data_IF_711110324284
#
_entry.id   IF_711110324284
#
_cell.length_a   1.000
_cell.length_b   1.000
_cell.length_c   1.000
_cell.angle_alpha   90.00
_cell.angle_beta   90.00
_cell.angle_gamma   90.00
#
_symmetry.space_group_name_H-M   'P 1'
#
loop_
_entity.id
_entity.type
_entity.pdbx_description
1 polymer ?
#
# COMPACT_ATOMS: atom_id res chain seq x y z
N UNK A 1 -13.45 -7.67 23.26
CA UNK A 1 -14.57 -7.62 22.36
C UNK A 1 -16.14 -7.09 22.37
N UNK A 2 -16.17 -6.00 23.63
CA UNK A 2 -17.48 -5.31 23.35
C UNK A 2 -16.96 -3.71 23.63
N UNK A 3 -15.78 -2.99 23.23
CA UNK A 3 -15.37 -1.83 23.26
C UNK A 3 -15.44 -1.18 21.77
N UNK A 4 -15.00 -2.12 20.86
CA UNK A 4 -15.03 -1.19 19.23
C UNK A 4 -16.31 -1.18 18.62
N UNK A 5 -17.33 -2.11 18.95
CA UNK A 5 -19.11 -1.61 18.80
C UNK A 5 -19.56 -0.02 18.57
N UNK A 6 -18.67 0.35 20.35
CA UNK A 6 -19.50 1.52 20.52
C UNK A 6 -18.80 2.47 20.11
N UNK A 7 -17.49 2.54 19.26
CA UNK A 7 -16.85 3.78 19.16
C UNK A 7 -16.99 4.30 17.42
N UNK A 8 -18.08 3.49 16.59
CA UNK A 8 -18.22 3.84 15.29
C UNK A 8 -19.52 4.25 14.85
N UNK A 9 -20.37 4.98 15.71
CA UNK A 9 -20.67 6.14 15.28
C UNK A 9 -21.43 6.51 14.19
N UNK A 10 -22.26 5.47 13.70
CA UNK A 10 -22.90 5.73 12.72
C UNK A 10 -24.63 6.12 12.77
N UNK A 11 -24.25 7.36 12.07
CA UNK A 11 -25.95 8.30 12.39
C UNK A 11 -25.94 8.89 11.13
N UNK A 12 -27.31 8.35 10.64
CA UNK A 12 -28.25 8.22 9.59
C UNK A 12 -28.05 10.48 9.09
N UNK A 13 -27.29 10.75 8.61
CA UNK A 13 -27.14 12.64 7.97
C UNK A 13 -27.55 12.48 6.47
N UNK A 14 -28.95 13.06 6.05
CA UNK A 14 -29.30 13.21 5.10
C UNK A 14 -28.48 14.71 4.37
N UNK A 15 -27.58 14.64 3.30
CA UNK A 15 -27.38 16.17 2.90
C UNK A 15 -27.99 16.06 1.60
N UNK A 16 -28.79 17.37 1.35
CA UNK A 16 -29.45 17.88 0.15
C UNK A 16 -28.12 17.99 -0.92
N UNK A 17 -28.55 17.90 -2.27
CA UNK A 17 -27.98 17.78 -3.33
C UNK A 17 -27.72 19.41 -4.21
N UNK A 18 -26.23 19.43 -4.07
CA UNK A 18 -25.75 20.63 -4.94
C UNK A 18 -24.71 20.07 -6.03
N UNK A 19 -25.10 19.21 -7.06
CA UNK A 19 -24.12 18.76 -8.07
C UNK A 19 -23.91 20.30 -9.18
N UNK A 20 -22.29 20.59 -8.44
CA UNK A 20 -21.72 21.56 -9.16
C UNK A 20 -20.38 21.09 -9.86
N UNK A 21 -20.44 21.44 -11.09
CA UNK A 21 -18.88 20.89 -11.95
C UNK A 21 -17.67 20.18 -11.01
N UNK A 22 -17.45 19.19 -10.90
CA UNK A 22 -15.92 18.44 -10.37
C UNK A 22 -15.41 17.35 -11.93
N UNK A 23 -14.47 18.43 -12.42
CA UNK A 23 -14.02 18.08 -13.26
C UNK A 23 -12.39 17.96 -13.26
N UNK A 24 -12.24 17.70 -12.24
CA UNK A 24 -10.50 17.66 -11.57
C UNK A 24 -10.31 17.30 -10.12
N UNK A 25 -9.38 16.46 -10.19
CA UNK A 25 -9.11 15.81 -8.58
C UNK A 25 -8.97 16.48 -8.04
N UNK A 26 -9.35 17.20 -6.58
CA UNK A 26 -9.37 17.85 -5.84
C UNK A 26 -8.45 17.80 -4.95
N UNK A 27 -7.10 18.34 -5.37
CA UNK A 27 -5.41 18.03 -5.17
C UNK A 27 -5.25 19.04 -3.75
N UNK A 28 -4.87 18.91 -2.52
CA UNK A 28 -4.87 19.66 -1.54
C UNK A 28 -3.52 20.79 -1.58
N UNK A 29 -3.72 22.41 -1.78
CA UNK A 29 -2.18 22.99 -2.33
C UNK A 29 -1.33 22.64 -1.58
N UNK A 30 -1.19 22.18 -0.31
CA UNK A 30 -0.26 21.82 0.12
C UNK A 30 0.94 20.73 -0.58
N UNK A 31 -0.19 19.76 -1.56
CA UNK A 31 0.00 18.36 -1.83
C UNK A 31 0.53 18.97 -3.24
N UNK A 32 0.55 20.02 -3.98
CA UNK A 32 0.52 20.31 -5.09
C UNK A 32 1.76 21.30 -5.07
N UNK A 33 2.22 21.83 -4.03
CA UNK A 33 3.23 22.58 -3.59
C UNK A 33 4.80 21.56 -3.90
N UNK A 34 4.05 20.13 -2.85
CA UNK A 34 4.96 19.49 -2.36
C UNK A 34 5.49 18.60 -3.74
N UNK A 35 4.72 18.79 -4.69
CA UNK A 35 4.80 18.07 -6.31
C UNK A 35 5.82 19.09 -6.82
N UNK A 36 5.55 19.94 -6.80
CA UNK A 36 6.14 21.27 -7.82
C UNK A 36 7.81 21.58 -7.34
N UNK A 37 8.09 21.24 -5.78
CA UNK A 37 9.23 21.14 -5.37
C UNK A 37 9.77 19.93 -5.37
N UNK A 38 9.56 18.78 -5.38
CA UNK A 38 9.84 17.29 -6.15
C UNK A 38 10.38 17.60 -7.64
N UNK A 39 9.75 18.05 -8.94
CA UNK A 39 9.50 18.14 -10.14
C UNK A 39 11.34 19.15 -10.12
N UNK A 40 11.58 19.98 -9.10
CA UNK A 40 12.52 21.28 -9.16
C UNK A 40 13.84 20.66 -8.70
N UNK A 41 13.78 19.65 -8.12
CA UNK A 41 14.92 18.70 -7.27
C UNK A 41 15.56 17.82 -8.18
N UNK A 42 17.14 17.82 -7.90
CA UNK A 42 18.19 17.43 -9.01
C UNK A 42 17.54 15.02 -8.41
N UNK A 43 17.93 14.58 -9.13
CA UNK A 43 18.02 13.01 -8.69
C UNK A 43 18.47 13.18 -7.27
N UNK A 44 18.15 11.82 -6.53
CA UNK A 44 19.61 11.66 -5.51
C UNK A 44 19.50 10.07 -5.34
N UNK A 45 20.51 9.89 -4.72
CA UNK A 45 20.52 8.05 -4.39
C UNK A 45 19.53 7.96 -3.25
N UNK A 46 18.60 6.80 -3.16
CA UNK A 46 17.85 6.33 -2.38
C UNK A 46 18.47 6.83 -0.99
N UNK A 47 17.43 7.60 0.49
CA UNK A 47 18.00 7.62 1.24
C UNK A 47 17.28 6.09 2.09
N UNK A 48 18.76 6.23 2.86
CA UNK A 48 18.64 5.04 3.51
C UNK A 48 18.48 5.26 5.08
N UNK A 49 18.16 4.62 5.91
CA UNK A 49 17.97 4.33 7.17
C UNK A 49 18.08 3.02 7.50
N UNK A 50 19.43 2.34 8.92
CA UNK A 50 19.78 0.95 9.15
C UNK A 50 20.29 0.20 7.81
N UNK A 51 20.58 1.12 6.80
CA UNK A 51 21.01 0.19 5.28
C UNK A 51 20.07 -0.46 4.69
N UNK A 52 18.40 -0.29 4.85
CA UNK A 52 17.18 -0.53 4.26
C UNK A 52 17.16 0.85 3.45
N UNK A 53 16.93 1.08 1.84
CA UNK A 53 17.24 1.93 0.53
C UNK A 53 15.16 2.12 0.67
N UNK A 54 14.80 3.46 1.00
CA UNK A 54 13.46 4.25 0.75
C UNK A 54 13.12 5.10 -0.56
N UNK A 55 12.00 5.37 -1.02
CA UNK A 55 11.86 6.65 -2.17
C UNK A 55 12.06 7.41 -1.20
N UNK A 56 12.52 8.19 -2.75
CA UNK A 56 12.98 9.71 -1.98
C UNK A 56 11.43 10.55 -2.58
N UNK A 57 10.40 10.32 -1.63
CA UNK A 57 9.70 11.16 -1.47
C UNK A 57 10.05 12.43 -1.13
N UNK A 58 9.10 13.70 -0.99
CA UNK A 58 9.74 14.78 -0.43
C UNK A 58 10.13 14.62 0.85
N UNK A 59 9.30 14.05 2.08
CA UNK A 59 9.80 14.10 3.43
C UNK A 59 10.99 13.61 3.21
N UNK A 60 11.13 12.22 3.37
CA UNK A 60 12.98 11.60 2.96
C UNK A 60 13.81 12.53 2.47
N UNK A 61 13.77 13.59 1.61
CA UNK A 61 14.42 14.24 0.90
C UNK A 61 14.85 15.37 1.62
N UNK A 62 13.89 16.01 2.10
CA UNK A 62 13.51 17.38 3.03
C UNK A 62 14.60 17.44 4.61
N UNK A 63 13.70 16.21 5.15
CA UNK A 63 14.26 15.91 6.16
C UNK A 63 14.96 14.10 6.99
N UNK A 64 15.48 13.86 6.06
CA UNK A 64 15.90 12.63 6.26
C UNK A 64 15.28 11.56 6.82
N UNK A 65 15.34 9.79 6.27
CA UNK A 65 15.18 9.21 6.59
C UNK A 65 15.02 8.62 8.08
N UNK A 66 15.93 8.89 9.02
CA UNK A 66 15.88 8.98 10.36
C UNK A 66 14.41 9.70 10.95
N UNK A 67 14.82 10.70 10.92
CA UNK A 67 13.47 11.38 11.48
C UNK A 67 12.14 11.32 10.56
N UNK A 68 11.86 11.03 9.25
CA UNK A 68 10.73 10.18 8.94
C UNK A 68 10.10 8.74 9.90
N UNK A 69 11.15 7.87 9.98
CA UNK A 69 11.12 6.41 9.94
C UNK A 69 10.62 6.83 12.03
N UNK A 70 11.27 7.47 12.54
CA UNK A 70 10.71 7.67 13.89
C UNK A 70 10.22 8.65 14.25
N UNK A 71 9.51 9.81 12.94
CA UNK A 71 8.14 10.19 13.47
C UNK A 71 7.02 9.38 12.78
N UNK A 72 7.02 8.30 12.29
CA UNK A 72 6.12 7.29 12.06
C UNK A 72 6.09 6.41 13.03
N UNK A 73 7.23 5.89 13.94
CA UNK A 73 7.13 5.08 15.31
C UNK A 73 6.49 5.55 16.12
N UNK A 74 6.45 6.89 16.43
CA UNK A 74 6.07 8.17 17.19
C UNK A 74 4.85 8.69 16.96
N UNK A 75 4.19 8.50 15.81
CA UNK A 75 2.81 8.60 15.50
C UNK A 75 1.95 8.30 16.15
N UNK A 76 0.76 9.22 17.16
CA UNK A 76 -0.05 8.77 17.39
C UNK A 76 -1.18 8.37 16.77
N UNK A 77 -1.58 7.10 16.45
CA UNK A 77 -2.35 6.10 16.10
C UNK A 77 -3.47 6.64 17.17
N UNK A 78 -5.02 6.51 16.70
CA UNK A 78 -6.50 6.06 17.23
C UNK A 78 -6.48 5.11 17.54
N UNK A 79 -7.33 4.89 18.08
CA UNK A 79 -7.61 3.13 18.30
C UNK A 79 -8.66 2.28 17.45
N UNK A 80 -9.24 3.47 16.62
CA UNK A 80 -9.65 3.16 15.49
C UNK A 80 -9.21 3.47 13.68
N UNK A 81 -7.98 3.47 13.94
CA UNK A 81 -6.98 3.02 12.92
C UNK A 81 -7.45 2.14 12.68
N UNK A 82 -7.41 1.79 11.37
CA UNK A 82 -6.56 0.77 10.50
C UNK A 82 -5.33 1.31 9.55
N UNK A 83 -4.50 -0.37 9.60
CA UNK A 83 -3.34 -0.03 9.15
C UNK A 83 -2.87 -0.77 7.90
N UNK A 84 -2.90 -0.51 6.94
CA UNK A 84 -2.60 -1.11 5.86
C UNK A 84 -0.63 -1.23 5.91
N UNK A 85 -0.32 -2.49 6.00
CA UNK A 85 0.78 -3.06 5.65
C UNK A 85 1.37 -3.89 4.81
N UNK A 86 2.21 -3.52 3.76
CA UNK A 86 2.80 -4.37 2.31
C UNK A 86 3.82 -3.94 2.29
N UNK A 87 4.54 -4.80 1.39
CA UNK A 87 5.89 -4.68 1.03
C UNK A 87 5.25 -4.01 -0.61
N UNK A 88 6.28 -2.99 -0.90
CA UNK A 88 5.72 -2.21 -2.15
C UNK A 88 5.32 -3.06 -3.07
N UNK A 89 4.09 -2.60 -4.04
CA UNK A 89 3.40 -2.91 -5.31
C UNK A 89 2.78 -4.50 -4.71
N UNK A 90 1.78 -4.36 -3.87
CA UNK A 90 1.25 -5.81 -3.54
C UNK A 90 0.26 -5.66 -3.42
N UNK A 91 -0.49 -4.33 -4.21
CA UNK A 91 -1.93 -4.15 -4.14
C UNK A 91 -2.34 -3.27 -2.67
N UNK A 92 -1.36 -2.15 -2.41
CA UNK A 92 -2.05 -1.36 -1.35
C UNK A 92 -3.13 -0.58 -2.06
N UNK A 93 -3.08 0.08 -3.10
CA UNK A 93 -3.97 1.34 -3.60
C UNK A 93 -5.71 0.24 -4.06
N UNK A 94 -5.65 -1.18 -4.09
CA UNK A 94 -6.94 -1.99 -3.91
C UNK A 94 -7.25 -2.40 -3.10
N UNK A 95 -6.46 -2.40 -1.98
CA UNK A 95 -6.69 -3.07 -0.59
C UNK A 95 -7.60 -2.13 -0.19
N UNK A 96 -7.38 -0.88 -0.20
CA UNK A 96 -7.48 0.72 0.71
C UNK A 96 -8.33 0.77 -0.01
N UNK A 97 -8.98 0.26 -1.42
CA UNK A 97 -10.47 1.15 -2.18
C UNK A 97 -11.16 0.24 -1.60
N UNK A 98 -10.91 -1.26 -1.11
CA UNK A 98 -11.87 -2.17 -1.10
C UNK A 98 -12.70 -1.94 0.91
N UNK A 99 -11.71 -1.12 1.47
CA UNK A 99 -11.34 -0.99 2.93
C UNK A 99 -12.38 0.19 2.79
N UNK A 100 -12.08 0.87 2.27
CA UNK A 100 -12.62 2.16 2.27
C UNK A 100 -14.11 1.84 1.70
N UNK A 101 -15.03 1.16 0.88
CA UNK A 101 -16.15 0.68 0.92
C UNK A 101 -16.39 -0.08 1.60
N UNK A 102 -15.98 -0.92 2.24
CA UNK A 102 -16.61 -2.02 3.66
C UNK A 102 -17.00 -0.63 5.01
N UNK A 103 -16.21 0.21 4.94
CA UNK A 103 -15.92 0.98 6.06
C UNK A 103 -17.11 2.03 6.11
N UNK A 104 -17.11 2.68 5.04
CA UNK A 104 -18.16 3.58 4.55
C UNK A 104 -19.24 2.77 4.26
N UNK A 105 -19.67 1.51 4.11
CA UNK A 105 -20.72 0.81 3.46
C UNK A 105 -21.59 1.24 1.93
N UNK A 106 -20.23 1.53 1.39
CA UNK A 106 -20.61 2.08 -0.11
C UNK A 106 -20.00 1.08 -0.97
N UNK A 107 -21.07 1.14 -2.15
CA UNK A 107 -20.54 -0.06 -3.52
C UNK A 107 -20.10 0.82 -4.89
N UNK A 108 -19.93 2.42 -4.54
CA UNK A 108 -19.06 2.96 -6.22
C UNK A 108 -17.94 3.86 -5.22
N UNK A 109 -16.86 4.02 -6.35
CA UNK A 109 -15.78 4.32 -6.36
C UNK A 109 -15.97 5.71 -5.98
N UNK A 110 -15.10 6.68 -5.35
CA UNK A 110 -14.73 7.64 -4.66
C UNK A 110 -13.75 8.35 -5.87
N UNK A 111 -13.74 9.60 -5.73
CA UNK A 111 -12.49 10.50 -6.62
C UNK A 111 -11.16 10.58 -5.40
N UNK A 112 -11.66 10.32 -3.99
CA UNK A 112 -10.62 10.39 -3.14
C UNK A 112 -10.08 9.45 -3.22
N UNK A 113 -8.67 9.30 -2.78
CA UNK A 113 -7.09 8.74 -2.99
C UNK A 113 -6.52 8.15 -1.81
N UNK A 114 -5.91 7.37 -1.99
CA UNK A 114 -4.75 6.64 -1.30
C UNK A 114 -3.64 7.55 -0.94
N UNK A 115 -3.05 8.86 -1.88
CA UNK A 115 -2.18 9.54 -1.87
C UNK A 115 -2.01 10.24 -0.61
N UNK A 116 -2.78 10.48 -0.12
CA UNK A 116 -2.48 11.39 1.13
C UNK A 116 -2.53 10.55 2.38
N UNK A 117 -2.47 9.44 2.52
CA UNK A 117 -2.47 8.74 3.83
C UNK A 117 -1.40 7.58 4.08
N UNK A 118 -0.43 7.85 3.26
CA UNK A 118 0.43 7.13 3.33
C UNK A 118 1.79 7.60 4.83
N UNK A 119 1.78 7.09 5.52
CA UNK A 119 2.62 7.58 6.52
C UNK A 119 4.05 8.53 6.56
N UNK A 120 4.75 7.60 5.48
CA UNK A 120 6.01 8.18 4.81
C UNK A 120 6.03 8.93 4.01
N UNK A 121 5.29 9.01 2.93
CA UNK A 121 4.79 9.97 1.66
C UNK A 121 4.13 11.63 1.82
N UNK A 122 3.59 11.43 3.35
CA UNK A 122 2.67 13.07 3.54
C UNK A 122 3.66 13.87 4.19
N UNK A 123 3.58 15.16 3.93
CA UNK A 123 4.49 16.09 4.38
C UNK A 123 4.46 16.39 5.50
N UNK A 124 3.94 16.36 6.78
CA UNK A 124 3.44 16.18 7.86
C UNK A 124 2.63 15.07 8.54
N UNK A 125 3.20 14.34 9.88
CA UNK A 125 1.64 13.63 10.06
C UNK A 125 1.13 14.33 10.79
N UNK A 126 0.68 15.51 11.31
CA UNK A 126 0.13 15.94 11.74
C UNK A 126 -1.17 16.43 11.25
N UNK A 127 -1.23 16.46 9.67
CA UNK A 127 -1.97 16.63 8.47
C UNK A 127 -3.18 15.59 8.99
N UNK A 128 -2.67 14.10 9.66
CA UNK A 128 -3.74 13.17 9.60
C UNK A 128 -4.95 13.47 10.80
N UNK A 129 -4.34 14.32 11.58
CA UNK A 129 -5.26 15.23 12.80
C UNK A 129 -6.26 15.70 11.92
N UNK A 130 -6.91 15.88 11.54
CA UNK A 130 -7.82 16.92 10.32
C UNK A 130 -8.78 15.67 10.04
N UNK A 131 -8.24 14.66 9.71
CA UNK A 131 -9.12 13.49 9.04
C UNK A 131 -10.01 12.97 10.10
N UNK A 132 -11.59 12.38 9.68
CA UNK A 132 -12.42 12.01 10.74
C UNK A 132 -12.09 9.97 10.66
N UNK A 133 -12.51 9.66 12.05
CA UNK A 133 -12.29 8.46 12.10
C UNK A 133 -13.39 7.66 11.67
N UNK A 134 -13.12 6.46 11.41
CA UNK A 134 -12.03 5.71 11.26
C UNK A 134 -11.18 6.13 10.58
N UNK A 135 -9.50 5.94 10.07
CA UNK A 135 -8.61 6.35 9.51
C UNK A 135 -7.73 5.21 8.78
N UNK A 136 -8.24 5.00 7.69
CA UNK A 136 -7.73 4.07 6.83
C UNK A 136 -6.15 4.61 6.62
N UNK A 137 -4.55 4.16 7.19
CA UNK A 137 -3.99 4.87 6.83
C UNK A 137 -2.87 3.53 6.72
N UNK A 138 -1.81 4.04 5.46
CA UNK A 138 -0.90 2.57 5.08
C UNK A 138 0.84 3.35 4.74
N UNK A 139 1.20 2.62 4.97
CA UNK A 139 2.95 2.20 5.51
C UNK A 139 3.28 0.70 4.42
N UNK A 140 4.71 1.01 3.81
CA UNK A 140 5.90 0.28 3.44
C UNK A 140 7.02 0.07 3.94
N UNK A 141 7.09 0.68 5.48
CA UNK A 141 8.07 0.32 6.23
C UNK A 141 8.17 -0.73 6.84
N UNK A 142 9.05 -0.93 7.32
CA UNK A 142 9.04 -2.77 8.16
C UNK A 142 8.61 -2.34 9.06
N UNK A 143 7.89 -4.26 9.79
CA UNK A 143 6.71 -3.97 11.22
C UNK A 143 7.75 -3.03 12.53
N UNK A 144 8.46 -3.22 12.62
CA UNK A 144 9.32 -2.64 13.40
C UNK A 144 9.56 -1.13 13.70
N UNK A 145 8.79 -0.39 12.60
CA UNK A 145 8.83 0.92 12.49
C UNK A 145 7.72 1.35 12.46
N UNK A 146 6.83 0.53 12.22
CA UNK A 146 5.64 0.94 12.41
C UNK A 146 4.92 1.80 14.00
N UNK A 147 3.92 2.97 14.10
CA UNK A 147 3.61 3.30 15.62
C UNK A 147 3.34 2.61 16.46
N UNK A 148 4.40 2.40 17.39
CA UNK A 148 4.54 1.38 18.24
C UNK A 148 3.34 1.75 19.23
N UNK A 149 2.69 2.77 19.35
CA UNK A 149 0.94 3.24 19.93
C UNK A 149 0.40 2.63 19.37
N UNK A 150 0.18 1.91 18.36
CA UNK A 150 -1.01 1.17 17.50
C UNK A 150 -0.96 0.14 18.05
N UNK A 151 0.24 -0.60 17.97
CA UNK A 151 0.51 -1.94 18.58
C UNK A 151 0.05 -2.08 19.90
N UNK A 152 0.17 -1.04 20.57
CA UNK A 152 0.59 -1.32 21.95
C UNK A 152 -1.35 -1.22 22.42
N UNK A 153 -2.01 -0.57 21.65
CA UNK A 153 -3.89 -0.37 21.93
C UNK A 153 -4.32 -1.47 21.23
N UNK A 154 -3.51 -2.41 20.45
CA UNK A 154 -4.31 -3.21 19.89
C UNK A 154 -5.32 -3.05 18.40
N UNK A 155 -4.71 -1.72 17.95
CA UNK A 155 -5.31 -1.79 16.56
C UNK A 155 -4.68 -2.58 15.48
N UNK A 156 -5.94 -2.37 14.71
CA UNK A 156 -6.17 -3.82 13.42
C UNK A 156 -4.96 -3.47 12.42
N UNK A 157 -4.31 -4.05 11.78
CA UNK A 157 -3.54 -3.85 10.60
C UNK A 157 -3.67 -5.45 10.06
N UNK A 158 -4.07 -4.73 8.59
CA UNK A 158 -4.37 -5.95 7.43
C UNK A 158 -3.17 -5.64 6.65
N UNK A 159 -2.54 -6.55 6.49
CA UNK A 159 -1.10 -7.02 5.64
C UNK A 159 -1.59 -7.57 4.19
N UNK A 160 -1.46 -7.20 3.42
CA UNK A 160 -1.49 -8.14 2.37
C UNK A 160 -0.11 -8.21 1.34
N UNK A 161 -0.05 -9.63 1.12
CA UNK A 161 1.23 -10.15 0.30
C UNK A 161 0.96 -10.60 -0.90
N UNK A 162 1.77 -10.88 -1.91
CA UNK A 162 1.85 -10.84 -3.17
C UNK A 162 3.37 -11.55 -3.56
N UNK A 163 2.84 -12.50 -4.70
CA UNK A 163 3.92 -13.26 -5.07
C UNK A 163 5.62 -12.53 -5.17
N UNK A 164 7.00 -12.96 -5.28
CA UNK A 164 7.59 -11.82 -5.00
C UNK A 164 8.26 -11.74 -6.41
N UNK A 165 7.77 -12.57 -7.74
CA UNK A 165 8.34 -12.38 -9.08
C UNK A 165 7.23 -11.53 -10.07
N UNK A 166 6.26 -11.39 -9.69
CA UNK A 166 5.22 -10.30 -9.94
C UNK A 166 5.67 -8.43 -8.82
N UNK A 167 5.84 -8.39 -7.65
CA UNK A 167 6.25 -7.50 -6.94
C UNK A 167 7.36 -6.80 -7.36
N UNK A 168 8.31 -7.73 -7.91
CA UNK A 168 9.40 -7.18 -8.40
C UNK A 168 9.51 -7.20 -9.48
N UNK A 169 8.45 -7.22 -10.94
CA UNK A 169 8.52 -6.86 -11.92
C UNK A 169 7.70 -5.29 -12.06
N UNK A 170 6.38 -5.33 -11.00
CA UNK A 170 5.74 -4.30 -10.64
C UNK A 170 6.48 -2.92 -9.81
N UNK A 171 7.53 -3.30 -9.25
CA UNK A 171 8.63 -2.37 -8.77
C UNK A 171 8.93 -1.60 -9.56
N UNK A 172 9.80 -2.65 -10.51
CA UNK A 172 10.93 -1.90 -11.44
C UNK A 172 10.05 -0.93 -12.26
N UNK A 173 8.82 -1.32 -12.97
CA UNK A 173 8.21 -0.38 -13.78
C UNK A 173 7.74 0.73 -12.96
N UNK A 174 7.52 1.03 -11.74
CA UNK A 174 7.42 1.81 -10.70
C UNK A 174 8.15 2.97 -10.57
N UNK A 175 9.42 2.15 -10.13
CA UNK A 175 10.47 3.75 -9.73
C UNK A 175 10.92 4.21 -11.03
N UNK A 176 11.06 3.50 -12.18
CA UNK A 176 11.23 4.09 -13.90
C UNK A 176 10.40 5.39 -13.98
N UNK A 177 8.97 5.09 -13.91
CA UNK A 177 8.37 6.00 -13.91
C UNK A 177 8.24 7.05 -13.01
N UNK A 178 8.03 6.54 -11.20
CA UNK A 178 8.15 8.36 -10.55
C UNK A 178 9.29 8.54 -10.26
N UNK A 179 8.87 10.26 -10.59
CA UNK A 179 9.60 11.19 -10.46
C UNK A 179 10.51 11.22 -8.96
N UNK A 180 9.90 10.55 -8.36
CA UNK A 180 10.75 10.49 -6.53
C UNK A 180 11.88 9.17 -6.65
N UNK A 181 11.93 8.36 -7.63
CA UNK A 181 12.66 7.29 -8.03
C UNK A 181 13.97 7.79 -9.12
N UNK A 182 13.17 8.15 -10.64
CA UNK A 182 13.12 8.72 -11.89
C UNK A 182 15.09 7.87 -11.97
N UNK A 183 15.05 6.44 -12.01
CA UNK A 183 16.48 5.57 -11.96
C UNK A 183 15.65 4.84 -13.53
N UNK A 184 16.20 5.44 -15.06
CA UNK A 184 16.02 4.16 -15.78
C UNK A 184 17.40 3.02 -15.66
N UNK A 185 16.65 2.09 -14.75
CA UNK A 185 17.71 1.07 -14.64
C UNK A 185 17.54 -0.20 -15.41
N UNK A 186 17.95 -0.51 -16.10
CA UNK A 186 17.59 -2.00 -17.10
C UNK A 186 17.39 -2.95 -16.41
N UNK A 187 16.62 -3.92 -16.94
CA UNK A 187 16.13 -4.92 -15.47
C UNK A 187 16.97 -5.62 -15.35
N UNK A 188 18.08 -6.29 -16.08
CA UNK A 188 18.56 -7.01 -15.71
C UNK A 188 19.86 -6.65 -14.32
N UNK A 189 20.05 -5.47 -14.56
CA UNK A 189 20.80 -4.65 -13.11
C UNK A 189 19.57 -3.97 -12.14
N UNK A 190 18.13 -3.49 -12.36
CA UNK A 190 17.32 -3.99 -11.31
C UNK A 190 17.43 -5.22 -10.06
N UNK A 191 17.18 -6.35 -11.38
CA UNK A 191 17.19 -8.24 -10.74
C UNK A 191 18.44 -8.25 -9.82
N UNK A 192 19.43 -8.15 -10.01
CA UNK A 192 20.46 -7.93 -9.17
C UNK A 192 20.38 -6.80 -7.84
N UNK A 193 19.82 -6.21 -7.82
CA UNK A 193 19.92 -5.10 -7.01
C UNK A 193 18.23 -5.55 -6.10
N UNK A 194 17.02 -6.46 -7.07
CA UNK A 194 16.57 -7.05 -6.05
C UNK A 194 16.68 -8.31 -5.23
N UNK A 195 17.59 -9.20 -5.90
CA UNK A 195 18.38 -10.23 -5.64
C UNK A 195 19.21 -9.92 -3.83
N UNK A 196 19.54 -9.08 -4.13
CA UNK A 196 20.23 -8.82 -2.68
C UNK A 196 19.52 -7.24 -1.84
N UNK A 197 18.25 -7.18 -2.62
CA UNK A 197 17.58 -6.17 -1.57
C UNK A 197 17.72 -4.87 -1.44
N UNK A 198 18.77 -4.28 -2.41
CA UNK A 198 18.82 -3.35 -2.83
C UNK A 198 18.11 -2.10 -3.54
N UNK A 199 16.83 -2.42 -3.23
CA UNK A 199 15.29 -1.87 -3.47
C UNK A 199 14.93 -1.04 -2.59
N UNK A 200 14.18 -0.06 -2.91
CA UNK A 200 13.24 0.87 -1.93
C UNK A 200 12.51 -0.28 -0.98
N UNK A 201 12.27 -0.04 0.24
CA UNK A 201 11.99 -0.81 1.19
C UNK A 201 12.67 -2.20 1.47
N UNK A 202 13.57 -1.56 0.57
CA UNK A 202 14.39 -3.72 0.74
C UNK A 202 14.91 -5.05 0.85
N UNK A 203 14.88 -5.55 1.29
CA UNK A 203 14.57 -7.23 1.07
C UNK A 203 13.24 -7.33 1.29
N UNK A 204 12.25 -8.27 0.12
CA UNK A 204 11.18 -8.76 0.04
C UNK A 204 11.46 -9.59 1.47
N UNK A 205 12.00 -10.50 1.34
CA UNK A 205 12.24 -12.05 2.24
C UNK A 205 11.98 -11.10 3.82
N UNK A 206 13.37 -10.00 4.02
CA UNK A 206 13.13 -9.84 5.30
C UNK A 206 11.93 -9.18 5.90
N UNK A 207 11.12 -8.15 4.78
CA UNK A 207 9.81 -7.59 4.64
C UNK A 207 8.95 -8.71 5.25
N UNK A 208 8.58 -9.70 4.85
CA UNK A 208 7.21 -10.67 4.69
C UNK A 208 7.73 -11.70 6.08
N UNK A 209 9.47 -12.09 5.70
CA UNK A 209 9.49 -13.07 7.20
C UNK A 209 9.78 -12.12 8.89
N UNK A 210 9.40 -10.50 8.44
CA UNK A 210 9.09 -9.65 9.94
C UNK A 210 8.10 -9.88 10.17
N UNK A 211 7.09 -9.59 9.08
CA UNK A 211 5.38 -9.54 9.00
C UNK A 211 4.81 -10.65 9.53
N UNK A 212 5.55 -11.87 9.24
CA UNK A 212 5.16 -13.32 9.60
C UNK A 212 5.37 -13.57 11.13
N UNK A 213 6.74 -13.36 11.73
CA UNK A 213 7.12 -12.96 12.78
C UNK A 213 6.02 -12.43 13.77
N UNK A 214 5.68 -11.14 13.40
CA UNK A 214 4.73 -10.28 14.13
C UNK A 214 3.54 -10.79 14.12
N UNK A 215 3.09 -11.55 13.09
CA UNK A 215 1.62 -12.40 13.28
C UNK A 215 1.94 -13.78 14.70
N UNK A 216 3.29 -14.05 14.82
CA UNK A 216 3.20 -14.86 15.79
C UNK A 216 3.50 -14.05 17.33
N UNK A 217 4.13 -13.11 17.36
CA UNK A 217 4.26 -12.33 18.61
C UNK A 217 2.94 -11.50 18.92
N UNK A 218 1.95 -11.11 18.12
CA UNK A 218 0.89 -10.22 18.02
C UNK A 218 -0.49 -11.02 18.05
N UNK A 219 -0.67 -12.09 18.21
CA UNK A 219 -1.90 -13.07 18.11
C UNK A 219 -3.21 -12.37 17.85
N UNK A 220 -3.94 -11.89 16.70
CA UNK A 220 -5.19 -11.30 16.70
C UNK A 220 -5.03 -10.08 15.88
N UNK A 221 -4.00 -9.69 15.95
CA UNK A 221 -3.49 -7.72 15.72
C UNK A 221 -3.43 -7.71 14.20
N UNK A 222 -2.81 -8.78 13.47
CA UNK A 222 -2.71 -8.85 12.32
C UNK A 222 -3.33 -10.04 11.43
N UNK A 223 -3.92 -9.13 10.01
CA UNK A 223 -4.82 -10.45 9.10
C UNK A 223 -3.80 -10.02 8.17
N UNK A 224 -4.02 -11.23 7.61
CA UNK A 224 -2.71 -11.49 6.47
C UNK A 224 -3.49 -11.88 5.13
N UNK A 225 -3.57 -11.30 4.26
CA UNK A 225 -4.48 -11.59 2.95
C UNK A 225 -3.51 -11.70 1.61
N UNK A 226 -3.95 -12.83 0.69
CA UNK A 226 -2.87 -12.90 -0.75
C UNK A 226 -3.81 -11.98 -1.70
N UNK A 227 -2.73 -11.17 -2.55
CA UNK A 227 -3.02 -10.81 -3.96
C UNK A 227 -3.92 -11.73 -4.56
N UNK A 228 -3.30 -13.05 -4.69
CA UNK A 228 -3.70 -13.84 -5.71
C UNK A 228 -5.06 -14.55 -5.44
N UNK A 229 -5.77 -14.23 -4.18
CA UNK A 229 -6.46 -15.13 -3.37
C UNK A 229 -7.44 -14.11 -3.36
N UNK A 230 -7.58 -12.62 -4.00
CA UNK A 230 -8.15 -11.64 -3.55
C UNK A 230 -8.57 -11.35 -5.25
N UNK A 231 -7.34 -11.57 -6.09
CA UNK A 231 -7.80 -11.81 -7.86
C UNK A 231 -8.81 -13.16 -7.71
N UNK A 232 -8.60 -14.27 -7.70
CA UNK A 232 -9.40 -15.48 -7.91
C UNK A 232 -10.94 -15.63 -6.99
N UNK A 233 -11.07 -15.15 -5.56
CA UNK A 233 -12.06 -15.09 -5.40
C UNK A 233 -11.98 -13.83 -4.25
N UNK A 234 -13.34 -12.63 -5.15
CA UNK A 234 -12.76 -11.06 -4.52
C UNK A 234 -13.63 -11.22 -3.27
N UNK A 235 -14.51 -11.73 -3.43
CA UNK A 235 -16.17 -12.15 -2.79
C UNK A 235 -15.79 -12.59 -1.09
N UNK A 236 -15.23 -13.56 -0.99
CA UNK A 236 -14.69 -14.45 -0.37
C UNK A 236 -13.88 -13.63 0.24
N UNK A 237 -12.67 -13.07 0.11
CA UNK A 237 -11.76 -12.35 0.50
C UNK A 237 -12.22 -10.97 1.32
N UNK A 238 -13.13 -10.16 0.52
CA UNK A 238 -13.60 -9.24 1.31
C UNK A 238 -14.51 -9.17 2.23
N UNK A 239 -15.24 -10.68 2.28
CA UNK A 239 -16.01 -10.74 3.38
C UNK A 239 -15.10 -11.54 4.39
N UNK A 240 -14.04 -11.66 4.83
CA UNK A 240 -12.92 -11.91 5.90
C UNK A 240 -12.35 -11.07 6.16
N UNK A 241 -12.18 -9.54 5.29
CA UNK A 241 -12.14 -8.58 5.86
C UNK A 241 -12.57 -7.34 6.82
N UNK A 242 -13.85 -7.43 6.22
CA UNK A 242 -15.12 -7.46 6.77
C UNK A 242 -15.46 -7.92 8.12
N UNK A 243 -15.39 -9.41 8.43
CA UNK A 243 -15.23 -10.26 9.41
C UNK A 243 -13.61 -10.01 10.34
N UNK A 244 -12.94 -9.73 10.25
CA UNK A 244 -11.66 -9.01 10.87
C UNK A 244 -11.92 -7.68 11.20
N UNK A 245 -12.30 -7.11 10.54
CA UNK A 245 -12.78 -5.78 10.94
C UNK A 245 -13.78 -5.50 11.97
N UNK A 246 -14.86 -6.47 12.13
CA UNK A 246 -16.00 -6.46 12.76
C UNK A 246 -17.10 -5.78 12.38
N UNK A 247 -16.92 -5.26 10.98
CA UNK A 247 -17.94 -5.16 9.70
C UNK A 247 -19.23 -5.67 9.26
N UNK A 248 -20.25 -6.02 9.44
CA UNK A 248 -21.91 -6.89 9.06
C UNK A 248 -21.72 -6.42 7.87
N UNK A 249 -21.37 -6.68 6.69
CA UNK A 249 -21.96 -6.04 5.28
C UNK A 249 -22.32 -7.19 4.82
N UNK A 250 -23.79 -6.78 4.00
CA UNK A 250 -24.58 -7.37 3.46
C UNK A 250 -24.03 -8.00 2.28
N UNK A 251 -24.24 -9.77 1.68
CA UNK A 251 -23.76 -10.05 0.85
C UNK A 251 -23.60 -9.09 -0.61
N UNK A 252 -25.01 -8.84 -0.71
CA UNK A 252 -25.18 -7.89 -2.15
C UNK A 252 -24.32 -6.47 -2.12
N UNK A 253 -24.11 -5.95 -0.88
CA UNK A 253 -22.94 -4.81 -0.80
C UNK A 253 -21.40 -5.74 -1.36
N UNK A 254 -21.06 -6.90 -1.11
CA UNK A 254 -19.79 -7.46 -1.14
C UNK A 254 -19.44 -7.78 -2.48
N UNK A 255 -20.56 -8.17 -2.99
CA UNK A 255 -21.02 -8.20 -4.48
C UNK A 255 -20.62 -7.51 -5.84
N UNK A 256 -21.32 -5.91 -4.38
CA UNK A 256 -20.94 -4.46 -5.39
C UNK A 256 -20.04 -4.20 -5.37
N UNK A 257 -18.94 -4.32 -4.40
CA UNK A 257 -17.20 -4.07 -3.65
C UNK A 257 -16.80 -4.71 -4.59
N UNK A 258 -16.73 -5.76 -4.97
CA UNK A 258 -16.06 -6.96 -5.82
C UNK A 258 -15.93 -6.29 -7.29
N UNK A 259 -17.21 -6.02 -7.30
CA UNK A 259 -17.45 -5.62 -8.91
C UNK A 259 -16.89 -3.72 -9.12
N UNK A 260 -17.14 -3.08 -8.27
CA UNK A 260 -16.83 -2.02 -8.48
C UNK A 260 -15.25 -1.81 -8.10
N UNK A 261 -14.57 -2.67 -7.71
CA UNK A 261 -12.75 -2.72 -7.76
C UNK A 261 -12.35 -3.57 -8.49
N UNK A 262 -12.68 -3.76 -9.51
CA UNK A 262 -12.35 -4.58 -10.52
C UNK A 262 -10.78 -3.68 -11.18
N UNK A 263 -9.94 -4.12 -11.58
CA UNK A 263 -8.44 -3.68 -12.42
C UNK A 263 -9.09 -2.54 -13.23
N UNK A 264 -9.72 -3.00 -13.76
CA UNK A 264 -10.73 -1.87 -14.80
C UNK A 264 -11.35 -0.79 -14.28
N UNK A 265 -12.13 -1.10 -13.83
CA UNK A 265 -12.98 0.21 -12.86
C UNK A 265 -11.98 0.94 -12.16
N UNK A 266 -10.86 0.37 -11.14
CA UNK A 266 -10.04 1.18 -10.21
C UNK A 266 -8.80 2.14 -11.30
N UNK A 267 -8.63 1.44 -12.31
CA UNK A 267 -7.46 1.67 -13.75
C UNK A 267 -8.09 3.04 -14.17
N UNK A 268 -9.84 3.02 -14.61
CA UNK A 268 -10.72 4.12 -14.90
C UNK A 268 -11.45 5.37 -14.14
N UNK A 269 -10.82 4.98 -13.23
CA UNK A 269 -11.43 5.78 -12.29
C UNK A 269 -10.32 6.85 -11.38
N UNK A 270 -9.54 5.93 -10.95
CA UNK A 270 -8.02 6.38 -10.22
C UNK A 270 -6.76 6.64 -11.19
N UNK A 271 -6.77 6.26 -12.31
CA UNK A 271 -5.00 6.41 -13.17
C UNK A 271 -4.57 8.33 -13.44
N UNK A 272 -5.47 9.14 -12.38
CA UNK A 272 -4.94 10.21 -13.20
C UNK A 272 -3.92 10.54 -11.54
N UNK A 273 -4.43 9.87 -10.78
CA UNK A 273 -3.70 9.94 -9.40
C UNK A 273 -2.07 10.15 -9.31
N UNK A 274 -1.39 9.39 -10.27
CA UNK A 274 -0.09 8.53 -10.59
C UNK A 274 1.24 9.86 -11.51
N UNK A 275 -0.24 10.65 -12.38
CA UNK A 275 0.10 11.22 -13.62
C UNK A 275 0.83 12.30 -13.18
N UNK A 276 0.42 12.68 -12.02
CA UNK A 276 0.91 14.68 -11.18
C UNK A 276 2.84 14.45 -11.07
N UNK A 277 2.85 12.77 -10.76
CA UNK A 277 4.35 12.52 -9.63
C UNK A 277 4.93 10.77 -10.61
N UNK A 278 4.30 11.67 -12.14
CA UNK A 278 5.15 10.81 -13.56
C UNK A 278 6.04 11.35 -14.04
N UNK A 279 7.14 10.86 -14.46
CA UNK A 279 8.18 11.46 -15.28
C UNK A 279 8.39 11.84 -16.62
N UNK A 280 6.70 10.72 -17.59
CA UNK A 280 6.25 11.04 -18.81
C UNK A 280 4.82 11.55 -18.59
N UNK A 281 4.42 12.18 -17.73
CA UNK A 281 2.81 12.32 -17.46
C UNK A 281 1.78 11.44 -17.55
N UNK A 282 2.49 9.65 -17.59
CA UNK A 282 1.48 8.95 -17.93
C UNK A 282 1.47 7.78 -16.94
N UNK A 283 -0.31 7.38 -16.11
CA UNK A 283 -0.09 6.92 -15.57
C UNK A 283 0.84 6.37 -15.07
N UNK A 284 1.16 5.29 -14.15
CA UNK A 284 1.92 3.88 -13.64
C UNK A 284 1.24 3.39 -12.66
N UNK A 285 0.60 3.34 -11.74
CA UNK A 285 0.22 2.61 -10.34
C UNK A 285 -0.88 1.63 -11.37
N UNK A 286 -1.80 1.58 -11.86
CA UNK A 286 -2.46 0.55 -12.62
C UNK A 286 -2.00 -0.07 -13.79
N UNK A 287 -1.27 -0.77 -13.89
CA UNK A 287 -0.08 -1.21 -15.16
C UNK A 287 -1.01 -2.83 -15.47
N UNK A 288 -0.95 -3.87 -15.07
CA UNK A 288 -1.42 -4.88 -15.71
C UNK A 288 -3.03 -5.23 -15.19
N UNK A 289 -2.10 -5.39 -13.44
CA UNK A 289 -3.67 -6.28 -12.26
C UNK A 289 -3.71 -7.46 -12.55
N UNK A 290 -2.71 -8.35 -12.77
CA UNK A 290 -2.31 -9.72 -13.40
C UNK A 290 -1.42 -10.54 -12.19
N UNK A 291 -1.84 -12.18 -12.23
CA UNK A 291 -1.25 -12.75 -11.55
C UNK A 291 -0.18 -13.46 -13.02
N UNK A 292 1.60 -13.72 -12.50
CA UNK A 292 2.07 -14.36 -13.67
C UNK A 292 3.17 -13.83 -14.49
N UNK A 293 2.57 -12.64 -14.41
CA UNK A 293 3.42 -11.41 -15.45
C UNK A 293 4.63 -10.98 -15.22
N UNK A 294 5.54 -11.44 -14.56
CA UNK A 294 6.99 -12.05 -14.14
C UNK A 294 7.65 -12.71 -15.69
N UNK A 295 6.64 -13.67 -15.88
CA UNK A 295 7.44 -14.38 -17.03
C UNK A 295 7.64 -13.67 -18.23
N UNK A 296 6.93 -12.44 -18.15
CA UNK A 296 7.20 -11.21 -19.43
C UNK A 296 8.45 -11.49 -19.41
N UNK A 297 9.26 -10.85 -17.95
CA UNK A 297 10.27 -10.19 -17.78
C UNK A 297 11.33 -11.57 -17.20
N UNK A 298 11.13 -11.72 -16.73
CA UNK A 298 12.03 -13.12 -16.23
C UNK A 298 13.14 -13.87 -17.38
N UNK A 299 13.83 -14.16 -17.19
CA UNK A 299 14.71 -15.49 -18.56
C UNK A 299 15.14 -16.27 -17.37
N UNK A 300 14.89 -17.57 -17.74
CA UNK A 300 14.93 -18.76 -17.54
C UNK A 300 16.10 -18.80 -16.26
N UNK A 301 17.32 -18.58 -16.50
CA UNK A 301 18.22 -18.41 -15.48
C UNK A 301 18.07 -17.63 -14.49
N UNK A 302 17.03 -16.23 -15.21
CA UNK A 302 16.76 -15.74 -13.79
C UNK A 302 15.81 -16.34 -12.70
N UNK A 303 14.56 -16.58 -13.40
CA UNK A 303 14.27 -17.86 -12.67
C UNK A 303 14.45 -18.43 -11.83
N UNK A 304 15.28 -19.63 -12.36
CA UNK A 304 16.01 -20.39 -11.64
C UNK A 304 17.31 -19.98 -10.53
N UNK A 305 17.82 -18.91 -10.41
CA UNK A 305 18.18 -18.20 -9.27
C UNK A 305 17.58 -17.44 -8.38
N UNK A 306 16.19 -17.34 -8.36
CA UNK A 306 15.51 -16.46 -7.72
C UNK A 306 14.99 -17.71 -7.15
N UNK A 307 14.41 -19.11 -7.37
CA UNK A 307 13.38 -19.97 -6.84
C UNK A 307 14.24 -20.85 -6.10
N UNK A 308 16.21 -20.72 -6.25
CA UNK A 308 16.71 -21.58 -5.37
C UNK A 308 17.05 -20.60 -3.89
N UNK A 309 17.02 -18.88 -4.29
CA UNK A 309 17.18 -18.14 -3.18
C UNK A 309 15.86 -17.98 -2.61
N UNK A 310 14.72 -18.19 -2.90
CA UNK A 310 13.61 -18.19 -2.66
C UNK A 310 13.29 -19.89 -1.22
N UNK A 311 13.26 -20.53 -2.52
CA UNK A 311 13.48 -21.79 -1.46
C UNK A 311 14.20 -21.98 -0.41
N UNK A 312 15.35 -21.35 -0.13
CA UNK A 312 16.44 -20.63 0.74
C UNK A 312 16.13 -20.20 1.89
N UNK A 313 15.39 -18.82 1.59
CA UNK A 313 14.92 -17.67 2.69
C UNK A 313 13.48 -18.29 3.13
N UNK A 314 12.70 -18.38 2.71
CA UNK A 314 11.35 -19.02 2.52
C UNK A 314 11.01 -20.31 2.84
N UNK A 315 11.89 -21.46 3.58
CA UNK A 315 12.33 -22.62 3.79
C UNK A 315 11.02 -22.95 4.91
N UNK A 316 11.27 -22.16 5.91
CA UNK A 316 10.32 -22.04 7.23
C UNK A 316 9.64 -21.02 7.33
N UNK A 317 8.91 -20.31 6.06
CA UNK A 317 7.86 -19.49 6.35
C UNK A 317 6.26 -19.70 5.80
N UNK A 318 5.34 -19.81 6.75
CA UNK A 318 4.26 -20.16 6.64
C UNK A 318 3.39 -20.11 5.12
N UNK A 319 4.14 -18.47 4.57
CA UNK A 319 3.41 -18.21 3.59
C UNK A 319 3.25 -18.95 2.20
N UNK A 320 2.65 -19.17 1.20
CA UNK A 320 2.96 -20.04 -0.03
C UNK A 320 1.76 -19.14 -0.61
N UNK A 321 2.46 -19.09 -2.21
CA UNK A 321 2.21 -18.18 -3.51
C UNK A 321 1.80 -18.60 -4.18
N UNK A 322 0.87 -18.61 -5.47
CA UNK A 322 0.32 -18.69 -6.31
C UNK A 322 0.98 -18.08 -7.45
N UNK A 323 1.89 -18.80 -8.50
CA UNK A 323 2.97 -17.77 -9.71
C UNK A 323 1.52 -18.05 -10.93
N UNK A 324 0.39 -18.45 -11.37
CA UNK A 324 -0.14 -18.19 -12.26
C UNK A 324 -1.95 -18.41 -11.78
#
# INVERSE_FOLDING_TARGET
MLTWKRQMGVGEESTNNQLTRKSRMDIPPEMMKAIEQMKSLPPVPWPEYEGIPYPAFLPFRTKGAEQIIQGIKNFQSRETDILICTHSKSGTHWLYEILALIIGNKTELTKETKGEKMLEAIPELSMLDALPSPRILDTHVRFQYIPTRHIEKGGKIIHMIRNPKDVSVSLHNHVRKDICANLDIPWNEYFEMWMTGKVPYGSWFDYELGMEQAETDHPGLIYTCYYEDMKKNPTKEIKKLAAFLEINVADEIVESIAKATTFDNMQKNKMDESKLVSSDGQGFIYRKGEIGDWKNSYTVAQNERYDALYKEKMKDSKYKFQYE
#
